data_IF_034563222259
#
_entry.id   IF_034563222259
#
_cell.length_a   1.000
_cell.length_b   1.000
_cell.length_c   1.000
_cell.angle_alpha   90.00
_cell.angle_beta   90.00
_cell.angle_gamma   90.00
#
_symmetry.space_group_name_H-M   'P 1'
#
loop_
_entity.id
_entity.type
_entity.pdbx_description
1 polymer ?
#
# COMPACT_ATOMS: atom_id res chain seq x y z
N UNK A 1 -27.28 -2.81 -8.13
CA UNK A 1 -25.90 -3.19 -7.25
C UNK A 1 -25.07 -1.36 -6.94
N UNK A 2 -24.63 -1.60 -5.97
CA UNK A 2 -24.26 -0.64 -5.13
C UNK A 2 -22.50 -0.66 -5.23
N UNK A 3 -21.98 0.08 -5.79
CA UNK A 3 -20.40 0.41 -6.22
C UNK A 3 -19.50 0.93 -5.08
N UNK A 4 -19.44 0.15 -4.10
CA UNK A 4 -18.66 0.30 -2.56
C UNK A 4 -17.45 0.98 -3.34
N UNK A 5 -17.42 2.42 -3.75
CA UNK A 5 -15.70 2.94 -3.53
C UNK A 5 -15.47 3.65 -2.94
N UNK A 6 -14.40 3.09 -2.18
CA UNK A 6 -14.00 4.31 -1.01
C UNK A 6 -13.09 5.34 -1.51
N UNK A 7 -13.92 6.49 -1.88
CA UNK A 7 -13.62 7.73 -2.28
C UNK A 7 -13.49 8.97 -1.29
N UNK A 8 -12.86 9.36 -0.56
CA UNK A 8 -13.00 10.45 -0.01
C UNK A 8 -12.53 11.87 -0.66
N UNK A 9 -14.32 12.02 -1.01
CA UNK A 9 -14.32 13.37 -1.85
C UNK A 9 -14.50 14.38 -0.58
N UNK A 10 -13.42 15.02 -0.09
CA UNK A 10 -13.57 16.39 0.49
C UNK A 10 -14.13 17.46 -0.11
N UNK A 11 -15.40 17.53 -1.22
CA UNK A 11 -15.63 18.37 -1.01
C UNK A 11 -15.63 19.99 -0.74
N UNK A 12 -14.65 20.53 -1.50
CA UNK A 12 -14.62 22.35 -1.40
C UNK A 12 -15.20 22.97 -2.64
N UNK A 13 -16.02 23.60 -3.05
CA UNK A 13 -16.21 24.07 -4.18
C UNK A 13 -14.93 24.55 -4.67
N UNK A 14 -14.45 24.53 -5.66
CA UNK A 14 -13.61 25.48 -6.34
C UNK A 14 -14.14 25.73 -7.51
N UNK A 15 -13.79 27.64 -7.40
CA UNK A 15 -13.97 28.20 -8.78
C UNK A 15 -13.03 27.94 -9.48
N UNK A 16 -13.89 27.51 -10.66
CA UNK A 16 -13.34 27.82 -12.24
C UNK A 16 -12.02 28.74 -12.88
N UNK A 17 -10.94 28.37 -13.07
CA UNK A 17 -10.29 29.75 -13.63
C UNK A 17 -9.27 28.57 -14.98
N UNK A 18 -9.82 28.28 -15.27
CA UNK A 18 -9.37 27.67 -17.12
C UNK A 18 -7.78 28.92 -17.50
N UNK A 19 -6.44 28.48 -17.79
CA UNK A 19 -6.11 28.34 -18.39
C UNK A 19 -4.94 27.35 -18.77
N UNK A 20 -5.15 26.52 -20.31
CA UNK A 20 -4.33 25.50 -20.37
C UNK A 20 -2.91 26.30 -20.77
N UNK A 21 -1.70 25.09 -20.16
CA UNK A 21 -0.64 25.44 -20.48
C UNK A 21 0.17 24.00 -20.04
N UNK A 22 -0.23 23.71 -21.27
CA UNK A 22 0.90 22.06 -21.61
C UNK A 22 2.12 22.55 -21.38
N UNK A 23 2.83 21.77 -19.76
CA UNK A 23 4.18 22.33 -19.15
C UNK A 23 4.95 21.15 -20.08
N UNK A 24 6.07 21.12 -20.70
CA UNK A 24 6.54 19.69 -21.07
C UNK A 24 7.49 19.10 -20.11
N UNK A 25 6.89 17.73 -19.73
CA UNK A 25 7.64 16.65 -18.80
C UNK A 25 8.54 16.80 -19.14
N UNK A 26 9.55 16.90 -17.94
CA UNK A 26 10.89 16.92 -18.06
C UNK A 26 11.30 15.70 -18.57
N UNK A 27 11.98 15.32 -19.48
CA UNK A 27 12.99 13.79 -20.03
C UNK A 27 13.76 13.34 -18.88
N UNK A 28 13.96 12.03 -18.65
CA UNK A 28 14.29 11.63 -17.68
C UNK A 28 15.59 11.50 -17.98
N UNK A 29 16.70 11.89 -17.42
CA UNK A 29 18.10 11.47 -17.97
C UNK A 29 17.95 10.04 -17.89
N UNK A 30 18.75 9.84 -19.51
CA UNK A 30 19.07 8.50 -19.79
C UNK A 30 19.87 7.60 -19.03
N UNK A 31 19.89 6.62 -17.83
CA UNK A 31 20.79 6.13 -17.24
C UNK A 31 22.06 5.81 -18.10
N UNK A 32 23.42 5.88 -17.62
CA UNK A 32 24.58 5.40 -18.12
C UNK A 32 24.23 4.35 -18.57
N UNK A 33 24.62 3.96 -20.09
CA UNK A 33 24.98 2.53 -20.58
C UNK A 33 26.03 1.90 -20.05
N UNK A 34 25.90 0.87 -19.17
CA UNK A 34 26.84 -0.19 -18.54
C UNK A 34 25.97 -0.89 -17.63
N UNK A 35 24.99 -0.21 -16.61
CA UNK A 35 24.52 -0.83 -15.22
C UNK A 35 22.96 -0.97 -15.32
N UNK A 36 22.24 -2.31 -15.61
CA UNK A 36 21.17 -2.34 -15.74
C UNK A 36 20.65 -2.79 -14.44
N UNK A 37 19.69 -1.75 -14.08
CA UNK A 37 19.49 -1.51 -12.67
C UNK A 37 18.21 -2.63 -12.44
N UNK A 38 18.37 -3.66 -11.77
CA UNK A 38 17.29 -4.57 -11.93
C UNK A 38 16.64 -4.40 -10.89
N UNK A 39 16.25 -3.16 -9.94
CA UNK A 39 15.85 -2.58 -8.86
C UNK A 39 14.13 -1.66 -9.55
N UNK A 40 14.62 -1.75 -10.82
CA UNK A 40 13.28 -0.41 -11.79
C UNK A 40 12.44 -1.31 -11.60
N UNK A 41 11.84 -1.61 -11.16
CA UNK A 41 10.36 -3.30 -11.21
C UNK A 41 9.72 -3.19 -9.68
N UNK A 42 8.54 -3.26 -9.81
CA UNK A 42 7.46 -3.81 -9.31
C UNK A 42 7.74 -5.45 -8.32
N UNK A 43 7.45 -5.23 -7.51
CA UNK A 43 7.85 -6.65 -6.44
C UNK A 43 6.75 -6.98 -6.13
N UNK A 44 5.64 -6.28 -5.82
CA UNK A 44 4.29 -7.09 -5.21
C UNK A 44 3.17 -5.99 -5.40
N UNK A 45 2.45 -6.02 -5.05
CA UNK A 45 1.06 -5.50 -5.02
C UNK A 45 0.05 -5.97 -3.75
N UNK A 46 -1.00 -4.76 -3.90
CA UNK A 46 -1.99 -4.69 -2.90
C UNK A 46 -3.22 -5.65 -3.77
N UNK A 47 -3.89 -6.30 -2.73
CA UNK A 47 -5.50 -7.61 -3.19
C UNK A 47 -6.57 -6.73 -2.24
N UNK A 48 -7.40 -6.53 -2.60
CA UNK A 48 -9.03 -6.22 -2.15
C UNK A 48 -9.49 -8.12 -2.04
N UNK A 49 -10.66 -8.24 -1.18
CA UNK A 49 -11.49 -9.40 -1.30
C UNK A 49 -12.36 -9.23 -1.56
N UNK A 50 -13.19 -7.33 -1.56
CA UNK A 50 -14.75 -7.46 -1.72
C UNK A 50 -15.06 -7.67 -2.94
N UNK A 51 -14.53 -7.97 -4.33
CA UNK A 51 -15.42 -8.58 -5.55
C UNK A 51 -14.98 -9.72 -5.78
N UNK A 52 -14.31 -10.96 -4.64
CA UNK A 52 -13.78 -12.13 -4.67
C UNK A 52 -13.95 -12.76 -3.65
N UNK A 53 -14.98 -12.72 -3.00
CA UNK A 53 -15.86 -13.68 -2.19
C UNK A 53 -16.32 -15.27 -2.49
N UNK A 54 -16.61 -14.83 -4.15
CA UNK A 54 -17.19 -16.41 -4.30
C UNK A 54 -15.71 -17.15 -5.16
N UNK A 55 -14.73 -16.55 -5.21
CA UNK A 55 -13.26 -16.80 -5.68
C UNK A 55 -13.15 -18.51 -5.73
N UNK A 56 -12.91 -19.51 -6.50
CA UNK A 56 -12.85 -20.72 -6.42
C UNK A 56 -11.19 -21.14 -6.24
N UNK A 57 -10.39 -22.10 -5.70
CA UNK A 57 -9.04 -22.07 -5.12
C UNK A 57 -8.26 -21.68 -7.02
N UNK A 58 -8.82 -22.18 -8.28
CA UNK A 58 -8.48 -21.71 -9.30
C UNK A 58 -8.12 -20.17 -9.68
N UNK A 59 -8.79 -19.61 -9.37
CA UNK A 59 -8.85 -17.81 -9.17
C UNK A 59 -7.73 -17.54 -8.72
N UNK A 60 -7.52 -17.93 -7.95
CA UNK A 60 -6.61 -17.56 -6.65
C UNK A 60 -4.99 -18.02 -7.44
N UNK A 61 -5.06 -19.49 -8.00
CA UNK A 61 -4.32 -19.98 -8.64
C UNK A 61 -3.56 -19.18 -9.70
N UNK A 62 -4.65 -18.78 -10.48
CA UNK A 62 -4.44 -18.29 -12.29
C UNK A 62 -3.92 -16.82 -11.95
N UNK A 63 -4.61 -15.99 -10.48
CA UNK A 63 -4.09 -14.62 -10.12
C UNK A 63 -2.79 -14.54 -9.87
N UNK A 64 -2.38 -15.64 -8.99
CA UNK A 64 -0.96 -15.58 -8.63
C UNK A 64 -0.14 -15.90 -9.55
N UNK A 65 -0.36 -16.99 -10.42
CA UNK A 65 0.60 -17.35 -11.86
C UNK A 65 0.65 -15.68 -12.53
N UNK A 66 -0.48 -15.38 -13.23
CA UNK A 66 -0.41 -14.24 -13.58
C UNK A 66 0.45 -12.87 -12.76
N UNK A 67 0.70 -13.42 -11.75
CA UNK A 67 1.32 -11.89 -11.41
C UNK A 67 3.17 -12.38 -11.43
N UNK A 68 3.55 -13.88 -10.81
CA UNK A 68 4.71 -14.15 -10.83
C UNK A 68 5.53 -13.79 -12.57
N UNK A 69 4.62 -13.99 -13.40
CA UNK A 69 4.95 -14.15 -15.02
C UNK A 69 5.49 -12.67 -14.99
N UNK A 70 5.25 -11.56 -14.58
CA UNK A 70 5.42 -10.18 -14.51
C UNK A 70 6.57 -9.57 -13.62
N UNK A 71 6.81 -10.88 -12.57
CA UNK A 71 7.41 -10.61 -11.63
C UNK A 71 7.65 -9.89 -10.11
N UNK A 72 5.76 -9.80 -9.84
CA UNK A 72 5.72 -10.25 -8.70
C UNK A 72 5.51 -11.23 -7.60
N UNK A 73 6.11 -10.87 -6.37
CA UNK A 73 6.44 -11.98 -5.33
C UNK A 73 5.35 -11.99 -4.25
N UNK A 74 5.17 -10.89 -3.72
CA UNK A 74 4.87 -10.01 -2.90
C UNK A 74 3.46 -9.85 -2.88
N UNK A 75 2.74 -10.24 -1.83
CA UNK A 75 0.90 -10.05 -1.97
C UNK A 75 1.07 -9.02 -0.61
N UNK A 76 0.38 -7.80 -0.74
CA UNK A 76 -0.72 -7.03 0.47
C UNK A 76 -1.75 -7.40 0.21
N UNK A 77 -2.19 -8.18 1.34
CA UNK A 77 -3.86 -8.13 1.55
C UNK A 77 -4.02 -6.66 2.10
N UNK A 78 -4.90 -6.22 1.38
CA UNK A 78 -5.42 -4.60 2.18
C UNK A 78 -5.85 -4.67 3.39
N UNK A 79 -6.90 -5.37 3.84
CA UNK A 79 -7.78 -6.08 4.83
C UNK A 79 -8.10 -7.62 4.98
N UNK A 80 -7.50 -8.36 6.13
CA UNK A 80 -8.68 -9.37 6.14
C UNK A 80 -9.89 -8.85 6.92
N UNK A 81 -9.87 -7.72 7.60
CA UNK A 81 -11.12 -7.54 7.87
C UNK A 81 -11.88 -6.05 7.90
N UNK A 82 -12.87 -5.83 7.42
CA UNK A 82 -13.37 -4.60 6.84
C UNK A 82 -14.93 -4.06 7.30
N UNK A 83 -14.87 -3.03 7.79
CA UNK A 83 -16.15 -2.52 8.67
C UNK A 83 -17.09 -3.77 9.65
N UNK A 84 -18.06 -4.86 8.90
CA UNK A 84 -18.64 -5.38 9.71
C UNK A 84 -18.25 -7.12 8.77
N UNK A 85 -17.75 -7.17 8.53
CA UNK A 85 -17.05 -8.53 7.67
C UNK A 85 -16.07 -8.64 7.41
N UNK A 86 -15.41 -10.26 7.98
CA UNK A 86 -14.39 -10.77 7.62
C UNK A 86 -14.02 -11.39 6.86
N UNK A 87 -13.15 -12.25 6.28
CA UNK A 87 -12.77 -12.97 5.00
C UNK A 87 -11.86 -13.83 5.39
N UNK A 88 -12.17 -14.45 6.84
CA UNK A 88 -11.39 -15.88 7.34
C UNK A 88 -12.61 -16.56 8.23
N UNK A 89 -12.04 -17.49 8.80
CA UNK A 89 -12.99 -18.07 9.94
C UNK A 89 -12.89 -18.00 11.04
N UNK A 90 -13.20 -16.37 10.93
CA UNK A 90 -13.05 -16.09 12.64
C UNK A 90 -14.79 -15.28 13.28
N UNK A 91 -14.71 -15.21 14.42
CA UNK A 91 -16.04 -14.93 14.88
C UNK A 91 -15.75 -14.11 15.54
N UNK A 92 -16.15 -12.61 15.76
CA UNK A 92 -16.11 -11.24 16.86
C UNK A 92 -17.44 -9.84 16.62
N UNK A 93 -17.87 -9.72 18.06
CA UNK A 93 -18.73 -9.29 17.72
C UNK A 93 -19.25 -7.72 16.59
N UNK A 94 -18.11 -7.69 16.35
CA UNK A 94 -17.79 -6.10 15.33
C UNK A 94 -17.83 -6.30 13.87
N UNK A 95 -17.50 -7.93 13.51
CA UNK A 95 -17.49 -7.97 11.81
C UNK A 95 -18.05 -9.34 12.07
N UNK A 96 -19.84 -9.16 12.14
CA UNK A 96 -20.70 -10.14 12.04
C UNK A 96 -20.44 -11.15 10.96
N UNK A 97 -20.29 -10.43 9.80
CA UNK A 97 -20.30 -10.58 8.41
C UNK A 97 -18.77 -11.76 8.02
N UNK A 98 -19.17 -13.13 7.38
CA UNK A 98 -18.76 -13.54 6.89
C UNK A 98 -18.09 -13.31 5.11
N UNK A 99 -17.37 -13.19 4.84
CA UNK A 99 -16.89 -13.57 3.46
C UNK A 99 -15.83 -14.80 3.61
N UNK A 100 -16.64 -15.65 2.26
CA UNK A 100 -16.28 -17.42 2.31
C UNK A 100 -14.28 -17.45 2.03
N UNK A 101 -13.71 -17.63 2.97
CA UNK A 101 -12.78 -18.42 3.12
C UNK A 101 -11.70 -17.68 2.39
N UNK A 102 -11.97 -16.44 1.12
CA UNK A 102 -11.22 -15.41 0.50
C UNK A 102 -9.22 -15.43 1.35
N UNK A 103 -9.27 -15.58 2.35
CA UNK A 103 -7.96 -15.33 3.37
C UNK A 103 -7.04 -16.71 2.66
N UNK A 104 -7.98 -17.78 2.74
CA UNK A 104 -7.70 -18.90 3.28
C UNK A 104 -6.83 -19.77 1.75
N UNK A 105 -7.75 -19.42 0.84
CA UNK A 105 -7.38 -20.21 -0.39
C UNK A 105 -6.02 -18.91 -1.11
N UNK A 106 -6.37 -17.47 -0.72
CA UNK A 106 -5.08 -16.81 -1.42
C UNK A 106 -3.74 -17.53 -0.83
N UNK A 107 -3.78 -17.82 0.32
CA UNK A 107 -2.76 -18.15 1.08
C UNK A 107 -1.99 -19.55 0.84
N UNK A 108 -3.25 -20.65 0.45
CA UNK A 108 -3.21 -21.56 -0.04
C UNK A 108 -2.66 -21.55 -1.73
N UNK A 109 -2.83 -20.55 -2.51
CA UNK A 109 -2.32 -20.46 -3.54
C UNK A 109 -0.68 -19.62 -4.00
N UNK A 110 -0.77 -18.84 -2.68
CA UNK A 110 0.59 -18.36 -2.54
C UNK A 110 2.08 -19.42 -1.95
N UNK A 111 1.19 -20.21 -0.96
CA UNK A 111 2.24 -21.37 -0.46
C UNK A 111 2.59 -22.32 -2.17
N UNK A 112 1.80 -22.57 -2.72
CA UNK A 112 2.32 -22.97 -4.44
C UNK A 112 3.28 -22.67 -5.08
N UNK A 113 2.86 -21.26 -4.87
CA UNK A 113 3.79 -20.32 -5.99
C UNK A 113 4.75 -19.74 -5.16
N UNK A 114 5.11 -20.24 -3.87
CA UNK A 114 6.37 -19.49 -3.35
C UNK A 114 6.16 -18.04 -3.20
N UNK A 115 5.06 -17.35 -3.30
CA UNK A 115 4.70 -16.32 -2.99
C UNK A 115 4.71 -15.61 -1.44
N UNK A 116 5.66 -14.28 -0.87
CA UNK A 116 4.96 -13.62 0.24
C UNK A 116 3.72 -13.05 0.17
N UNK A 117 3.34 -13.26 1.54
CA UNK A 117 2.18 -12.73 1.95
C UNK A 117 2.23 -11.78 3.13
N UNK A 118 1.60 -10.50 2.92
CA UNK A 118 1.45 -9.55 4.05
C UNK A 118 0.33 -9.61 4.79
N UNK A 119 -0.25 -9.47 5.74
CA UNK A 119 -1.55 -9.68 6.18
C UNK A 119 -2.39 -8.36 6.64
N UNK A 120 -3.23 -7.39 5.87
CA UNK A 120 -3.74 -6.42 6.39
C UNK A 120 -4.61 -6.89 7.56
N UNK A 121 -4.75 -5.76 8.67
CA UNK A 121 -5.76 -5.76 9.79
C UNK A 121 -6.89 -5.64 9.68
N UNK A 122 -7.82 -5.31 10.62
CA UNK A 122 -9.24 -4.60 10.37
C UNK A 122 -9.01 -3.43 10.20
N UNK A 123 -10.06 -2.61 9.40
CA UNK A 123 -10.05 -1.59 9.17
C UNK A 123 -11.67 -0.97 9.16
N UNK A 124 -11.97 0.11 9.35
CA UNK A 124 -12.93 0.97 9.59
C UNK A 124 -13.22 2.08 8.84
N UNK A 125 -14.05 2.27 8.46
CA UNK A 125 -14.60 4.06 7.44
C UNK A 125 -14.24 4.70 8.40
N UNK A 126 -14.94 4.49 9.54
CA UNK A 126 -14.60 6.03 10.57
C UNK A 126 -13.37 6.30 10.87
N UNK A 127 -12.51 5.69 10.67
CA UNK A 127 -11.36 5.85 11.22
C UNK A 127 -10.98 7.39 10.34
N UNK A 128 -11.43 7.65 9.44
CA UNK A 128 -11.48 9.20 8.39
C UNK A 128 -11.86 10.28 9.25
N UNK A 129 -13.09 9.91 10.40
CA UNK A 129 -13.26 11.10 11.11
C UNK A 129 -12.54 11.08 12.64
N UNK A 130 -12.07 9.94 12.87
CA UNK A 130 -11.22 9.98 13.76
C UNK A 130 -10.05 9.47 14.33
N UNK A 131 -8.98 10.14 13.07
CA UNK A 131 -7.60 9.64 12.89
C UNK A 131 -6.86 10.25 13.77
N UNK A 132 -7.22 11.19 14.92
CA UNK A 132 -6.85 11.57 16.10
C UNK A 132 -7.40 11.69 17.00
N UNK A 133 -8.77 11.24 17.36
CA UNK A 133 -9.42 10.61 18.39
C UNK A 133 -8.63 9.65 18.97
N UNK A 134 -7.98 9.79 20.52
CA UNK A 134 -7.78 9.00 21.45
C UNK A 134 -8.26 7.55 21.61
N UNK A 135 -9.47 8.15 22.43
CA UNK A 135 -10.46 7.30 22.65
C UNK A 135 -10.74 5.74 21.72
N UNK A 136 -10.82 6.51 20.42
CA UNK A 136 -11.19 5.95 18.86
C UNK A 136 -10.06 5.32 18.65
N UNK A 137 -8.67 5.37 18.85
CA UNK A 137 -7.80 4.81 18.52
C UNK A 137 -7.21 3.74 19.46
N UNK A 138 -7.25 3.84 20.32
CA UNK A 138 -7.45 2.65 21.63
C UNK A 138 -8.41 1.61 21.42
N UNK A 139 -9.30 1.81 21.53
CA UNK A 139 -10.21 0.65 21.12
C UNK A 139 -10.30 0.27 19.53
N UNK A 140 -10.46 1.14 18.88
CA UNK A 140 -9.76 0.55 17.35
C UNK A 140 -8.45 -0.46 17.31
N UNK A 141 -7.55 -0.33 17.93
CA UNK A 141 -6.40 -0.82 18.11
C UNK A 141 -6.53 -1.97 18.55
N UNK A 142 -7.63 -2.29 20.20
CA UNK A 142 -8.06 -3.35 20.28
C UNK A 142 -8.93 -4.22 19.32
N UNK A 143 -9.56 -4.04 18.56
CA UNK A 143 -10.24 -4.67 17.36
C UNK A 143 -9.46 -5.23 16.08
N UNK A 144 -8.04 -4.43 16.32
CA UNK A 144 -7.39 -4.78 15.12
C UNK A 144 -6.14 -6.11 15.40
N UNK A 145 -6.18 -5.74 17.06
CA UNK A 145 -5.08 -6.87 17.79
C UNK A 145 -6.45 -8.25 17.66
N UNK A 146 -7.61 -8.51 18.35
CA UNK A 146 -8.24 -8.84 18.01
C UNK A 146 -8.43 -10.08 16.73
N UNK A 147 -8.47 -9.32 15.41
CA UNK A 147 -8.21 -10.01 14.03
C UNK A 147 -7.01 -10.39 13.89
N UNK A 148 -5.88 -10.07 14.15
CA UNK A 148 -4.72 -10.48 14.33
C UNK A 148 -4.29 -11.99 15.15
N UNK A 149 -4.89 -11.93 16.24
CA UNK A 149 -4.85 -13.39 16.76
C UNK A 149 -6.04 -13.96 16.35
N UNK A 150 -7.39 -14.06 15.89
CA UNK A 150 -7.61 -15.11 14.87
C UNK A 150 -7.00 -15.48 13.72
N UNK A 151 -6.65 -14.51 13.24
CA UNK A 151 -5.78 -15.22 11.59
C UNK A 151 -4.51 -15.38 12.47
N UNK A 152 -3.69 -15.44 13.14
CA UNK A 152 -2.66 -15.79 13.16
C UNK A 152 -2.83 -17.80 13.84
N UNK A 153 -4.02 -17.65 14.75
CA UNK A 153 -4.12 -18.78 14.95
C UNK A 153 -4.90 -20.11 14.13
N UNK A 154 -5.42 -19.24 12.83
CA UNK A 154 -5.92 -20.20 11.55
C UNK A 154 -4.64 -20.48 10.68
N UNK A 155 -3.69 -19.14 10.73
CA UNK A 155 -2.54 -19.11 9.60
C UNK A 155 -1.20 -18.72 10.04
N UNK A 156 -1.14 -18.55 11.38
CA UNK A 156 0.36 -18.34 11.46
C UNK A 156 1.36 -19.72 11.12
N UNK A 157 0.94 -20.45 11.30
CA UNK A 157 1.50 -21.91 10.29
C UNK A 157 2.42 -21.96 8.68
N UNK A 158 1.85 -21.03 8.33
CA UNK A 158 1.74 -20.78 6.22
C UNK A 158 3.20 -19.90 6.21
N UNK A 159 3.94 -20.53 5.45
CA UNK A 159 5.50 -20.54 5.11
C UNK A 159 4.98 -19.33 3.91
N UNK A 160 3.61 -19.07 3.87
CA UNK A 160 3.29 -17.67 2.51
C UNK A 160 3.02 -16.53 3.77
N UNK A 161 2.92 -16.78 4.88
CA UNK A 161 2.72 -15.65 5.73
C UNK A 161 4.12 -15.30 6.11
N UNK A 162 4.33 -13.65 5.55
CA UNK A 162 5.63 -13.14 6.14
C UNK A 162 5.60 -12.19 6.62
N UNK A 163 4.70 -11.25 6.91
CA UNK A 163 4.47 -10.11 7.60
C UNK A 163 2.78 -9.49 7.77
N UNK A 164 2.95 -8.51 8.68
CA UNK A 164 1.57 -7.22 8.90
C UNK A 164 1.25 -6.48 8.31
N UNK A 165 0.26 -6.02 7.64
CA UNK A 165 -0.03 -5.18 7.34
C UNK A 165 -1.00 -4.23 8.26
N UNK A 166 -0.87 -2.59 8.87
CA UNK A 166 -1.73 -1.64 9.67
C UNK A 166 -2.26 -1.15 8.47
N UNK A 167 -3.84 -1.15 7.75
CA UNK A 167 -4.24 -0.56 7.02
C UNK A 167 -4.79 0.63 7.61
N UNK A 168 -4.07 1.59 7.75
CA UNK A 168 -4.46 2.45 7.73
C UNK A 168 -3.38 3.70 7.69
N UNK A 169 -3.75 4.57 6.75
CA UNK A 169 -3.18 5.58 5.94
C UNK A 169 -2.80 6.59 6.79
N UNK A 170 -1.99 6.96 7.72
CA UNK A 170 -1.48 7.97 8.59
C UNK A 170 -0.88 9.92 7.47
N UNK A 171 -1.26 10.52 7.92
CA UNK A 171 -0.63 11.58 6.73
C UNK A 171 -0.31 13.16 7.05
N UNK A 172 0.85 13.60 6.65
CA UNK A 172 1.13 14.74 7.90
C UNK A 172 0.03 15.97 8.04
N UNK A 173 -0.67 15.99 6.89
CA UNK A 173 -2.58 17.04 7.50
C UNK A 173 -3.20 16.94 8.62
N UNK A 174 -3.33 15.77 8.54
CA UNK A 174 -4.36 15.22 9.62
C UNK A 174 -3.07 15.32 10.89
N UNK A 175 -1.83 14.51 11.04
CA UNK A 175 -1.38 14.45 12.13
C UNK A 175 -0.20 15.70 11.94
N UNK A 176 -0.25 16.57 12.07
CA UNK A 176 0.53 18.20 11.80
C UNK A 176 1.05 18.78 13.08
N UNK A 177 1.07 18.02 14.23
CA UNK A 177 1.55 18.47 15.34
C UNK A 177 2.63 17.02 15.83
N UNK A 178 3.56 16.98 16.54
CA UNK A 178 4.28 16.06 17.27
C UNK A 178 3.71 14.82 18.32
N UNK A 179 2.50 15.98 18.82
CA UNK A 179 1.66 15.25 19.92
C UNK A 179 0.94 14.51 19.12
N UNK A 180 0.29 15.35 18.19
CA UNK A 180 -1.07 14.03 17.13
C UNK A 180 0.04 12.59 16.72
N UNK A 181 1.02 12.86 16.00
CA UNK A 181 1.82 11.79 15.38
C UNK A 181 2.19 10.95 16.62
N UNK A 182 2.72 11.24 18.12
CA UNK A 182 3.15 10.49 19.12
C UNK A 182 1.67 9.66 19.50
N UNK A 183 0.59 10.82 19.75
CA UNK A 183 -0.83 9.76 19.86
C UNK A 183 -1.08 8.55 19.00
N UNK A 184 -1.20 8.80 17.82
CA UNK A 184 -1.00 7.63 16.69
C UNK A 184 -0.44 6.67 16.93
N UNK A 185 0.91 7.28 17.00
CA UNK A 185 2.27 6.17 17.33
C UNK A 185 1.96 4.72 18.30
N UNK A 186 1.55 5.73 19.93
CA UNK A 186 1.78 4.96 21.12
C UNK A 186 0.56 4.21 20.92
N UNK A 187 -0.84 4.64 20.79
CA UNK A 187 -1.98 4.50 21.06
C UNK A 187 -2.77 3.37 20.36
N UNK A 188 -2.05 3.81 19.24
CA UNK A 188 -2.32 2.62 18.16
C UNK A 188 -1.10 2.19 17.12
N UNK A 189 -0.40 2.78 16.86
CA UNK A 189 0.32 1.78 16.01
C UNK A 189 1.38 0.94 16.99
N UNK A 190 2.44 1.27 17.88
CA UNK A 190 2.47 0.39 19.13
C UNK A 190 2.18 -0.58 19.66
N UNK A 191 0.81 0.33 20.38
CA UNK A 191 0.12 -0.99 20.81
C UNK A 191 -0.49 -2.13 19.60
N UNK A 192 -0.86 -2.04 18.62
CA UNK A 192 -0.76 -3.51 17.55
C UNK A 192 0.66 -3.71 17.41
N UNK A 193 1.40 -3.60 16.73
CA UNK A 193 3.00 -3.84 16.42
C UNK A 193 3.51 -4.66 17.43
N UNK A 194 3.68 -3.94 18.69
CA UNK A 194 4.29 -4.84 19.91
C UNK A 194 3.11 -6.33 20.33
N UNK A 195 2.03 -6.22 20.23
CA UNK A 195 1.24 -7.19 20.54
C UNK A 195 1.59 -8.57 18.97
N UNK A 196 1.74 -7.47 17.85
CA UNK A 196 2.05 -9.04 16.70
C UNK A 196 3.38 -9.07 16.85
N UNK A 197 4.16 -8.48 17.17
CA UNK A 197 6.11 -9.22 17.88
C UNK A 197 5.34 -10.40 18.82
N UNK A 198 4.76 -10.14 20.05
CA UNK A 198 4.30 -10.99 21.00
C UNK A 198 3.63 -12.49 19.92
N UNK A 199 2.56 -11.76 19.43
CA UNK A 199 2.11 -13.24 18.73
C UNK A 199 2.89 -14.08 17.85
N UNK A 200 3.86 -13.94 17.18
CA UNK A 200 4.69 -14.64 16.23
C UNK A 200 5.88 -13.77 15.42
N UNK A 201 6.17 -12.45 16.38
CA UNK A 201 7.25 -12.01 15.40
C UNK A 201 7.83 -11.88 14.27
N UNK A 202 6.33 -11.29 13.26
CA UNK A 202 6.87 -11.53 11.85
C UNK A 202 6.54 -9.43 11.43
N UNK A 203 7.83 -9.06 10.49
CA UNK A 203 7.59 -8.05 10.10
C UNK A 203 6.25 -7.20 10.43
N UNK A 204 6.00 -6.39 10.42
CA UNK A 204 4.87 -5.13 10.55
C UNK A 204 5.09 -3.99 9.83
N UNK A 205 4.14 -3.68 8.99
CA UNK A 205 4.12 -2.82 7.75
C UNK A 205 2.90 -1.75 8.19
N UNK A 206 3.09 -0.43 7.49
CA UNK A 206 1.99 0.32 7.32
C UNK A 206 2.48 1.41 6.15
N UNK A 207 1.16 1.42 5.53
CA UNK A 207 1.79 2.86 4.50
C UNK A 207 0.96 4.05 4.60
N UNK A 208 1.73 5.10 4.86
CA UNK A 208 1.75 6.54 4.69
C UNK A 208 1.63 6.72 3.41
N UNK A 209 0.25 8.22 3.48
CA UNK A 209 0.29 8.93 1.64
C UNK A 209 0.30 10.52 2.25
N UNK A 210 0.16 11.32 1.46
CA UNK A 210 0.72 12.88 1.15
C UNK A 210 -0.43 13.38 0.16
N UNK A 211 -0.61 14.69 0.02
CA UNK A 211 -0.78 15.78 -0.66
C UNK A 211 -0.28 17.22 -0.43
N UNK A 212 0.72 17.12 -2.05
CA UNK A 212 1.62 17.72 -2.17
C UNK A 212 1.15 19.54 -2.08
N UNK A 213 -0.35 19.40 -2.16
CA UNK A 213 -0.75 20.74 -2.37
C UNK A 213 -1.06 21.17 -0.59
N UNK A 214 -1.02 20.52 0.24
CA UNK A 214 -1.26 20.33 1.56
C UNK A 214 0.15 20.21 2.50
N UNK A 215 1.01 19.43 1.77
CA UNK A 215 2.26 19.40 2.87
C UNK A 215 3.47 19.55 1.84
N UNK A 216 4.67 20.11 2.39
CA UNK A 216 6.22 20.39 2.08
C UNK A 216 6.46 19.05 2.23
N UNK A 217 8.00 19.35 1.30
CA UNK A 217 8.70 18.21 1.87
C UNK A 217 9.47 17.92 3.37
N UNK A 218 9.34 19.08 3.88
CA UNK A 218 10.04 19.52 5.19
C UNK A 218 9.09 18.92 5.81
N UNK A 219 7.79 19.08 5.68
CA UNK A 219 6.52 18.46 6.67
C UNK A 219 6.50 16.95 6.50
N UNK A 220 6.72 16.50 5.47
CA UNK A 220 6.74 15.10 5.17
C UNK A 220 7.71 14.34 5.24
N UNK A 221 8.95 15.20 5.54
CA UNK A 221 9.85 14.76 6.02
C UNK A 221 9.89 14.38 7.95
N UNK A 222 9.62 15.57 8.67
CA UNK A 222 9.83 15.27 9.34
C UNK A 222 8.03 14.69 10.09
N UNK A 223 7.24 14.32 9.94
CA UNK A 223 6.28 13.33 9.80
C UNK A 223 6.70 12.23 9.55
N UNK A 224 7.58 11.59 8.46
CA UNK A 224 8.49 10.37 8.29
C UNK A 224 8.89 9.91 9.75
N UNK A 225 9.86 11.00 10.21
CA UNK A 225 10.68 10.63 11.60
C UNK A 225 9.86 10.22 12.42
N UNK A 226 8.80 10.60 12.76
CA UNK A 226 8.04 10.53 13.76
C UNK A 226 7.38 9.82 13.90
N UNK A 227 7.20 9.23 12.68
CA UNK A 227 5.93 7.78 12.52
C UNK A 227 7.17 6.87 12.75
N UNK A 228 8.28 6.58 12.24
CA UNK A 228 9.46 5.73 12.38
C UNK A 228 10.15 5.67 13.47
N UNK A 229 9.67 6.21 14.47
CA UNK A 229 9.96 5.85 15.95
C UNK A 229 9.07 4.91 16.51
N UNK A 230 7.69 4.49 15.99
CA UNK A 230 7.20 3.02 15.98
C UNK A 230 7.95 2.11 15.80
N UNK A 231 7.50 0.81 16.58
CA UNK A 231 7.73 -0.53 16.26
C UNK A 231 7.23 -1.08 14.78
N UNK A 232 8.12 -0.46 13.53
CA UNK A 232 7.68 -0.67 12.37
C UNK A 232 8.88 -1.57 11.86
N UNK A 233 8.64 -2.16 10.67
CA UNK A 233 9.78 -2.98 10.12
C UNK A 233 9.89 -2.54 8.90
N UNK A 234 8.87 -2.14 8.16
CA UNK A 234 8.12 -1.35 7.21
C UNK A 234 7.74 -0.79 6.97
N UNK A 235 7.78 1.08 5.94
CA UNK A 235 7.16 2.37 5.88
C UNK A 235 7.20 1.86 5.19
N UNK A 236 5.75 2.28 4.27
CA UNK A 236 5.78 2.82 2.96
C UNK A 236 4.75 3.81 2.40
N UNK A 237 5.48 4.17 1.59
CA UNK A 237 4.71 5.30 0.86
C UNK A 237 4.12 5.83 -0.28
N UNK A 238 2.97 6.25 0.23
CA UNK A 238 2.03 6.17 -1.25
C UNK A 238 2.62 7.27 -2.50
N UNK A 239 2.51 6.86 -3.38
CA UNK A 239 3.15 8.25 -4.27
C UNK A 239 2.32 9.37 -5.05
N UNK A 240 0.91 8.98 -4.90
CA UNK A 240 -0.17 9.72 -5.12
C UNK A 240 -0.71 10.05 -6.41
N UNK A 241 0.25 9.77 -7.78
CA UNK A 241 0.12 9.93 -8.65
C UNK A 241 -0.91 10.28 -9.51
N UNK A 242 -1.44 8.55 -8.98
CA UNK A 242 -2.66 7.90 -9.64
C UNK A 242 -3.76 9.02 -9.19
N UNK A 243 -4.27 9.17 -7.73
CA UNK A 243 -5.26 9.94 -7.49
C UNK A 243 -5.09 11.31 -7.28
N UNK A 244 -3.77 11.76 -8.38
CA UNK A 244 -3.62 13.53 -8.68
C UNK A 244 -3.00 14.40 -7.14
N UNK A 245 -2.98 13.83 -6.38
CA UNK A 245 -2.52 14.08 -5.14
C UNK A 245 -1.13 15.00 -5.13
N UNK A 246 -0.37 14.33 -6.23
CA UNK A 246 1.16 13.99 -6.70
C UNK A 246 1.25 15.03 -7.89
N UNK A 247 2.16 15.91 -8.68
CA UNK A 247 2.69 16.04 -9.98
C UNK A 247 3.91 15.16 -9.99
N UNK A 248 4.46 14.38 -11.06
CA UNK A 248 5.36 13.72 -10.99
C UNK A 248 6.76 14.60 -11.10
N UNK A 249 6.61 15.26 -11.44
CA UNK A 249 7.90 16.74 -10.88
C UNK A 249 8.10 16.89 -10.00
N UNK A 250 7.51 16.85 -8.68
CA UNK A 250 7.52 16.80 -7.12
C UNK A 250 8.32 15.53 -6.40
N UNK A 251 7.42 14.00 -7.41
CA UNK A 251 7.55 13.02 -6.63
C UNK A 251 9.35 12.49 -5.92
N UNK A 252 10.16 12.54 -6.75
CA UNK A 252 11.55 12.38 -6.09
C UNK A 252 11.90 13.30 -4.67
N UNK A 253 11.37 14.39 -4.84
CA UNK A 253 12.30 15.43 -3.97
C UNK A 253 11.62 15.22 -2.32
N UNK A 254 9.97 14.45 -2.95
CA UNK A 254 9.25 14.03 -1.35
C UNK A 254 9.93 12.72 -1.06
N UNK A 255 10.12 11.99 -2.15
CA UNK A 255 11.04 10.96 -1.92
C UNK A 255 12.19 10.80 -0.99
N UNK A 256 12.90 12.17 -1.50
CA UNK A 256 14.09 12.10 -0.32
C UNK A 256 14.23 12.94 0.71
N UNK A 257 12.84 13.51 1.02
CA UNK A 257 12.72 14.06 2.31
C UNK A 257 12.38 12.80 2.64
N UNK A 258 11.18 12.16 2.23
CA UNK A 258 11.05 11.02 3.53
C UNK A 258 12.14 10.04 3.86
N UNK A 259 13.31 9.89 3.01
CA UNK A 259 14.03 8.80 3.36
C UNK A 259 15.07 9.27 4.20
N UNK A 260 15.08 10.83 3.98
CA UNK A 260 15.69 11.99 5.31
C UNK A 260 14.90 11.62 6.47
N UNK A 261 13.55 11.87 6.56
CA UNK A 261 13.07 12.07 7.60
C UNK A 261 13.17 10.01 8.30
N UNK A 262 13.34 9.54 7.87
CA UNK A 262 13.49 7.85 8.23
C UNK A 262 14.94 7.55 8.29
N UNK A 263 15.68 7.63 7.95
CA UNK A 263 17.45 7.41 8.01
C UNK A 263 18.51 8.58 8.46
N UNK A 264 17.95 9.53 8.58
CA UNK A 264 18.89 11.00 8.68
C UNK A 264 18.01 11.65 10.01
N UNK A 265 17.05 11.86 10.47
CA UNK A 265 16.37 12.34 11.17
C UNK A 265 16.58 11.41 12.28
N UNK A 266 15.55 9.96 12.16
CA UNK A 266 15.50 8.75 12.92
C UNK A 266 16.22 7.99 12.73
N UNK A 267 17.79 8.27 13.33
CA UNK A 267 19.18 7.11 13.43
C UNK A 267 19.18 5.77 13.21
N UNK A 268 17.76 5.54 14.62
CA UNK A 268 17.57 4.51 15.42
C UNK A 268 16.49 3.17 14.04
N UNK A 269 15.90 4.12 13.01
CA UNK A 269 15.51 2.89 12.39
C UNK A 269 15.70 2.41 11.57
N UNK A 270 15.85 0.49 11.75
CA UNK A 270 16.15 0.04 10.65
C UNK A 270 15.88 -1.00 10.00
N UNK A 271 13.81 -0.10 10.02
CA UNK A 271 13.63 -0.68 9.01
C UNK A 271 13.35 -0.55 7.25
N UNK A 272 12.93 -0.95 6.63
CA UNK A 272 12.64 -1.00 4.70
C UNK A 272 12.00 -0.06 4.94
N UNK A 273 11.77 1.20 3.70
CA UNK A 273 11.68 2.42 2.91
C UNK A 273 11.08 1.65 1.83
N UNK A 274 9.50 1.67 1.76
CA UNK A 274 8.87 0.74 0.03
C UNK A 274 8.16 1.99 -0.50
N UNK A 275 8.22 2.09 -1.65
CA UNK A 275 7.02 2.52 -2.18
C UNK A 275 5.90 2.34 -2.55
N UNK A 276 4.66 2.33 -2.57
CA UNK A 276 3.32 2.09 -3.38
C UNK A 276 2.99 2.95 -4.15
N UNK A 277 3.22 2.47 -5.22
CA UNK A 277 2.51 2.93 -6.92
C UNK A 277 1.14 2.96 -7.19
N UNK A 278 1.40 3.78 -7.30
CA UNK A 278 -0.47 3.59 -8.09
C UNK A 278 -0.30 3.31 -9.86
N UNK A 279 -1.19 2.49 -10.30
CA UNK A 279 -0.84 1.82 -11.33
C UNK A 279 -2.17 2.74 -12.23
N UNK A 280 -2.90 3.36 -11.53
CA UNK A 280 -4.08 4.07 -11.92
C UNK A 280 -4.05 5.54 -12.10
N UNK A 281 -5.06 5.90 -13.31
CA UNK A 281 -4.88 7.29 -13.11
C UNK A 281 -5.97 8.20 -12.39
N UNK A 282 -6.66 9.55 -12.09
CA UNK A 282 -7.29 10.17 -11.44
C UNK A 282 -8.99 9.52 -11.95
N UNK A 283 -8.69 8.79 -13.01
CA UNK A 283 -10.21 8.85 -13.63
C UNK A 283 -10.64 7.13 -13.27
N UNK A 284 -9.54 6.62 -12.64
CA UNK A 284 -9.70 5.22 -12.27
C UNK A 284 -8.58 4.34 -13.28
N UNK A 285 -8.61 5.02 -14.43
CA UNK A 285 -8.43 4.09 -15.48
C UNK A 285 -7.21 3.26 -15.14
N UNK A 286 -6.16 2.20 -15.82
CA UNK A 286 -4.72 1.75 -16.10
C UNK A 286 -3.88 2.89 -16.36
N UNK A 287 -2.94 2.95 -15.55
CA UNK A 287 -1.86 4.24 -16.35
C UNK A 287 -1.38 3.24 -17.42
N UNK A 288 -0.58 4.63 -18.05
CA UNK A 288 0.53 4.33 -19.23
C UNK A 288 1.54 3.68 -18.36
N UNK A 289 2.12 2.75 -19.62
CA UNK A 289 3.44 2.25 -19.29
C UNK A 289 4.88 3.54 -18.87
N UNK A 290 4.66 4.13 -19.68
CA UNK A 290 5.38 5.19 -19.90
C UNK A 290 5.45 6.39 -18.19
N UNK A 291 4.05 6.04 -17.72
CA UNK A 291 4.41 7.09 -16.24
C UNK A 291 4.78 5.45 -15.57
N UNK A 292 4.73 4.55 -15.44
CA UNK A 292 4.98 3.51 -14.20
C UNK A 292 7.04 3.20 -14.28
N UNK A 293 6.87 3.53 -15.46
CA UNK A 293 8.52 3.52 -15.74
C UNK A 293 9.28 4.55 -15.14
N UNK A 294 8.50 5.95 -15.86
CA UNK A 294 8.74 7.39 -14.94
C UNK A 294 9.14 7.29 -13.27
N UNK A 295 7.54 6.90 -12.82
CA UNK A 295 7.59 6.56 -11.30
C UNK A 295 8.92 6.27 -10.64
N UNK A 296 8.75 4.33 -11.06
CA UNK A 296 9.61 3.40 -10.24
C UNK A 296 10.75 4.10 -10.63
N UNK A 297 11.85 4.92 -11.11
CA UNK A 297 12.96 5.59 -11.71
C UNK A 297 13.01 6.62 -10.89
N UNK A 298 12.29 7.43 -10.35
CA UNK A 298 11.82 8.63 -9.59
C UNK A 298 11.76 8.31 -8.16
N UNK A 299 11.61 6.87 -7.93
CA UNK A 299 10.92 6.53 -6.46
C UNK A 299 12.20 5.29 -6.18
N UNK A 300 12.44 4.46 -6.87
CA UNK A 300 13.29 3.49 -6.29
C UNK A 300 14.73 4.01 -7.01
N UNK A 301 14.94 5.47 -7.86
CA UNK A 301 16.31 6.26 -7.73
C UNK A 301 16.48 6.86 -6.42
N UNK A 302 15.42 6.92 -5.69
CA UNK A 302 16.22 7.91 -4.22
C UNK A 302 16.58 6.50 -3.30
N UNK A 303 18.05 6.78 -2.97
CA UNK A 303 18.51 5.93 -1.94
C UNK A 303 17.84 5.37 -0.37
N UNK A 304 17.61 4.80 -0.45
CA UNK A 304 17.29 3.84 0.77
C UNK A 304 15.42 3.05 0.37
N UNK A 305 14.94 3.43 -0.70
CA UNK A 305 13.93 3.13 -1.29
C UNK A 305 14.06 1.84 -1.91
N UNK A 306 13.79 0.50 -1.13
CA UNK A 306 14.07 -0.83 -1.34
C UNK A 306 13.34 -1.42 -2.27
N UNK A 307 12.10 -1.12 -2.28
CA UNK A 307 10.99 -1.91 -3.02
C UNK A 307 9.86 -1.19 -3.65
N UNK A 308 9.47 -1.46 -4.73
CA UNK A 308 8.07 -1.18 -5.26
C UNK A 308 6.76 -2.11 -5.44
N UNK A 309 6.18 -1.76 -4.48
CA UNK A 309 4.37 -2.78 -4.63
C UNK A 309 3.46 -1.46 -5.58
N UNK A 310 3.00 -2.17 -6.17
CA UNK A 310 1.66 -1.69 -6.86
C UNK A 310 0.39 -1.76 -6.13
N UNK A 311 -0.27 -0.08 -6.16
CA UNK A 311 -1.80 -0.11 -6.10
C UNK A 311 -2.63 -0.29 -7.41
N UNK A 312 -3.04 -1.25 -7.69
CA UNK A 312 -3.08 -2.53 -7.64
C UNK A 312 -2.74 -3.54 -8.57
N UNK A 313 -2.47 -4.65 -8.94
CA UNK A 313 -2.51 -5.46 -10.34
C UNK A 313 -3.81 -5.83 -10.97
N UNK A 314 -4.58 -6.53 -9.99
CA UNK A 314 -5.84 -6.98 -10.24
C UNK A 314 -6.75 -6.22 -10.89
N UNK A 315 -6.61 -5.10 -10.14
CA UNK A 315 -7.12 -3.56 -10.73
C UNK A 315 -7.22 -3.15 -12.11
N UNK A 316 -5.77 -3.27 -12.57
CA UNK A 316 -5.05 -2.65 -13.49
C UNK A 316 -4.56 -2.87 -14.52
N UNK A 317 -3.90 -3.97 -14.13
CA UNK A 317 -3.38 -5.06 -14.66
C UNK A 317 -3.38 -5.95 -15.29
N UNK A 318 -4.21 -6.64 -14.41
CA UNK A 318 -5.00 -8.14 -14.84
C UNK A 318 -6.07 -8.25 -15.80
N UNK A 319 -6.11 -8.89 -16.97
CA UNK A 319 -6.87 -9.47 -18.12
C UNK A 319 -7.91 -9.92 -17.55
N UNK A 320 -8.37 -9.89 -17.03
CA UNK A 320 -9.62 -11.33 -16.10
C UNK A 320 -10.32 -9.77 -15.05
N UNK A 321 -9.70 -9.09 -14.64
CA UNK A 321 -9.68 -8.18 -13.75
C UNK A 321 -10.92 -6.81 -13.85
N UNK A 322 -11.62 -6.20 -13.69
CA UNK A 322 -12.45 -5.56 -14.09
C UNK A 322 -12.20 -4.34 -15.19
N UNK A 323 -10.87 -3.89 -15.73
CA UNK A 323 -10.52 -2.96 -16.84
C UNK A 323 -9.79 -4.24 -18.04
N UNK A 324 -10.22 -5.74 -17.78
CA UNK A 324 -10.32 -6.30 -19.00
C UNK A 324 -8.78 -6.07 -19.68
N UNK A 325 -9.49 -5.59 -20.93
CA UNK A 325 -8.40 -5.51 -22.75
C UNK A 325 -7.92 -4.53 -21.73
N UNK A 326 -7.84 -2.91 -21.27
CA UNK A 326 -7.29 -1.79 -20.99
C UNK A 326 -6.26 -2.28 -20.14
N UNK A 327 -6.59 -3.50 -18.79
CA UNK A 327 -5.59 -3.51 -17.66
C UNK A 327 -4.27 -4.48 -18.75
N UNK A 328 -5.10 -5.40 -19.85
CA UNK A 328 -4.13 -6.14 -20.06
C UNK A 328 -3.17 -5.99 -21.25
N UNK A 329 -3.64 -4.38 -21.43
CA UNK A 329 -1.75 -3.77 -22.39
C UNK A 329 -1.55 -3.39 -21.79
N UNK A 330 -1.40 -2.68 -20.39
CA UNK A 330 -0.83 -2.27 -19.59
C UNK A 330 0.54 -3.38 -18.93
N UNK A 331 -0.86 -4.85 -18.54
CA UNK A 331 0.06 -6.13 -17.93
C UNK A 331 0.99 -5.95 -19.41
N UNK A 332 0.73 -6.64 -20.23
CA UNK A 332 1.78 -6.84 -21.47
C UNK A 332 2.83 -5.58 -21.39
N UNK A 333 2.50 -4.56 -21.64
CA UNK A 333 3.76 -3.38 -21.98
C UNK A 333 4.74 -3.26 -20.37
N UNK A 334 4.20 -3.91 -19.53
CA UNK A 334 5.22 -3.67 -18.46
C UNK A 334 5.50 -5.21 -18.39
N UNK A 335 5.15 -6.43 -18.98
CA UNK A 335 5.80 -7.98 -18.71
C UNK A 335 7.26 -7.47 -19.99
N UNK A 336 6.82 -6.83 -21.25
CA UNK A 336 7.73 -6.34 -22.19
C UNK A 336 8.89 -5.16 -21.65
N UNK A 337 9.21 -4.40 -20.43
CA UNK A 337 9.77 -3.86 -19.67
C UNK A 337 10.44 -4.36 -18.77
N UNK A 338 10.09 -5.29 -18.60
CA UNK A 338 10.48 -6.19 -17.41
C UNK A 338 11.65 -7.02 -18.33
N UNK A 339 11.07 -7.71 -19.64
CA UNK A 339 12.15 -8.43 -20.03
C UNK A 339 13.71 -7.76 -20.57
N UNK A 340 12.83 -6.60 -20.76
CA UNK A 340 14.31 -5.19 -21.30
C UNK A 340 15.21 -5.12 -20.18
N UNK A 341 15.30 -5.41 -19.14
CA UNK A 341 16.18 -5.06 -17.95
C UNK A 341 16.94 -6.58 -17.87
N UNK A 342 16.27 -7.55 -18.38
CA UNK A 342 16.66 -9.01 -18.16
C UNK A 342 18.26 -9.28 -19.19
#
# INVERSE_FOLDING_TARGET
>A
MKKYFLFIALFFPLLMCSCGGDDPTPKPKEPEKGKVNTRMVLTGTFVEFFDKDNWEQSQWNNLLDEMKQIGLNTVIVQFAAFNDKVWYDGNNAFTPNKGKFALARLLAAAEQKQMDVYIGLYFDNSYWQNQTNENWLRLHAERCITVAEQVNALFGHSPAFKGWYIPHEPEPNAYNTDEKVASFRNLFVNKISNRLHQINNKPVSIAAFWNSDLTSPQQLQHFMAELSKANLQVIMLQDGVGVGHVKMIKLADYYKAAAKGLYTENTAYQGEFWTDLETFTVSELPASIERIKQQLTLELGVDKVSKAVSFQYYKNMCPTGPYGREAGKLRQAYFNYVKSLQ
#
